data_IF_265850643504
#
_entry.id   IF_265850643504
#
_cell.length_a   1.000
_cell.length_b   1.000
_cell.length_c   1.000
_cell.angle_alpha   90.00
_cell.angle_beta   90.00
_cell.angle_gamma   90.00
#
_symmetry.space_group_name_H-M   'P 1'
#
loop_
_entity.id
_entity.type
_entity.pdbx_description
1 polymer ?
#
# COMPACT_ATOMS: atom_id res chain seq x y z
N UNK A 1 1.35 -23.65 -2.60
CA UNK A 1 2.21 -23.30 -1.59
C UNK A 1 2.86 -22.23 -2.82
N UNK A 2 3.15 -20.80 -1.99
CA UNK A 2 3.82 -20.26 -2.50
C UNK A 2 5.23 -20.84 -2.71
N UNK A 3 6.14 -20.52 -4.09
CA UNK A 3 7.40 -21.47 -4.68
C UNK A 3 8.29 -20.04 -4.52
N UNK A 4 9.02 -19.76 -3.74
CA UNK A 4 9.84 -18.33 -3.47
C UNK A 4 10.84 -18.82 -4.53
N UNK A 5 11.30 -17.93 -5.01
CA UNK A 5 12.77 -17.89 -5.77
C UNK A 5 13.60 -17.50 -4.99
N UNK A 6 14.81 -18.51 -4.70
CA UNK A 6 15.91 -18.01 -4.07
C UNK A 6 17.38 -17.51 -4.69
N UNK A 7 17.44 -16.30 -4.47
CA UNK A 7 18.91 -15.30 -4.89
C UNK A 7 19.87 -15.80 -4.44
N UNK A 8 20.16 -16.88 -5.17
CA UNK A 8 21.82 -17.69 -4.44
C UNK A 8 22.80 -16.88 -4.24
N UNK A 9 22.78 -15.90 -5.23
CA UNK A 9 24.11 -15.01 -5.08
C UNK A 9 24.11 -14.14 -3.71
N UNK A 10 23.29 -14.04 -3.70
CA UNK A 10 22.78 -12.71 -2.08
C UNK A 10 22.40 -13.72 -0.81
N UNK A 11 23.43 -15.19 -0.59
CA UNK A 11 22.89 -16.10 0.33
C UNK A 11 22.02 -16.90 0.78
N UNK A 12 20.61 -16.37 -0.77
CA UNK A 12 19.34 -17.34 -0.52
C UNK A 12 18.40 -16.52 -0.11
N UNK A 13 18.53 -15.62 -0.52
CA UNK A 13 17.11 -14.24 -0.39
C UNK A 13 15.91 -14.60 -1.13
N UNK A 14 15.19 -14.40 -0.23
CA UNK A 14 13.59 -14.80 -1.04
C UNK A 14 13.55 -13.59 -1.68
N UNK A 15 12.69 -13.34 -2.84
CA UNK A 15 12.38 -12.27 -3.61
C UNK A 15 10.79 -11.89 -3.38
N UNK A 16 10.24 -10.72 -3.69
CA UNK A 16 8.90 -10.52 -3.54
C UNK A 16 8.23 -11.73 -3.95
N UNK A 17 7.11 -12.12 -2.98
CA UNK A 17 6.40 -13.27 -3.18
C UNK A 17 4.75 -13.23 -3.75
N UNK A 18 4.46 -11.96 -3.78
CA UNK A 18 2.86 -11.65 -4.73
C UNK A 18 3.18 -10.11 -5.07
N UNK A 19 3.01 -10.46 -6.41
CA UNK A 19 2.99 -9.34 -7.41
C UNK A 19 1.35 -9.36 -7.87
N UNK A 20 0.83 -8.12 -8.12
CA UNK A 20 0.12 -7.67 -9.24
C UNK A 20 0.06 -6.83 -9.86
N UNK A 21 -0.21 -6.49 -11.16
CA UNK A 21 -0.76 -5.71 -11.97
C UNK A 21 -2.20 -4.97 -11.85
N UNK A 22 -2.68 -3.98 -12.03
CA UNK A 22 -4.29 -3.87 -12.08
C UNK A 22 -4.51 -3.10 -13.42
N UNK A 23 -4.94 -2.77 -14.39
CA UNK A 23 -5.37 -1.51 -15.05
C UNK A 23 -7.05 -0.99 -14.40
N UNK A 24 -7.20 0.18 -14.33
CA UNK A 24 -8.75 0.59 -14.11
C UNK A 24 -9.02 1.06 -15.01
N UNK A 25 -10.59 1.27 -15.34
CA UNK A 25 -10.85 1.63 -16.27
C UNK A 25 -10.88 3.37 -17.15
N UNK A 26 -10.20 3.97 -15.63
CA UNK A 26 -9.59 5.34 -15.99
C UNK A 26 -8.41 5.30 -16.47
N UNK A 27 -7.70 4.84 -17.10
CA UNK A 27 -6.04 3.94 -17.73
C UNK A 27 -5.27 4.24 -16.01
N UNK A 28 -5.54 4.12 -15.11
CA UNK A 28 -4.34 4.40 -14.06
C UNK A 28 -3.75 3.12 -14.20
N UNK A 29 -2.96 2.82 -13.69
CA UNK A 29 -1.80 1.49 -13.81
C UNK A 29 -1.15 1.44 -12.19
N UNK A 30 -1.78 0.36 -11.56
CA UNK A 30 -1.22 -0.42 -10.11
C UNK A 30 -0.24 -0.75 -10.30
N UNK A 31 0.83 -1.44 -9.43
CA UNK A 31 1.76 -2.26 -9.17
C UNK A 31 1.49 -2.69 -7.67
N UNK A 32 1.39 -3.63 -7.49
CA UNK A 32 1.24 -4.10 -5.88
C UNK A 32 2.13 -5.06 -6.04
N UNK A 33 3.36 -5.10 -4.79
CA UNK A 33 4.72 -5.63 -4.57
C UNK A 33 4.74 -6.14 -3.55
N UNK A 34 4.40 -7.56 -2.80
CA UNK A 34 4.15 -7.79 -1.59
C UNK A 34 5.30 -8.78 -1.37
N UNK A 35 6.14 -8.63 0.33
CA UNK A 35 7.29 -8.79 0.79
C UNK A 35 6.96 -10.08 2.24
N UNK A 36 7.19 -11.29 2.23
CA UNK A 36 6.85 -11.73 3.40
C UNK A 36 7.89 -12.07 4.74
N UNK A 37 9.43 -12.19 3.78
CA UNK A 37 10.56 -12.72 4.75
C UNK A 37 11.60 -11.58 4.67
N UNK A 38 11.30 -9.72 4.70
CA UNK A 38 11.99 -8.90 4.50
C UNK A 38 13.27 -9.03 6.23
N UNK A 39 14.59 -9.03 5.81
CA UNK A 39 14.67 -8.87 7.35
C UNK A 39 14.39 -7.54 8.17
N UNK A 40 14.01 -7.28 9.74
CA UNK A 40 13.42 -6.33 10.65
C UNK A 40 14.06 -5.28 10.03
N UNK A 41 16.04 -5.10 9.76
CA UNK A 41 16.34 -3.50 9.85
C UNK A 41 15.89 -2.94 7.77
N UNK A 42 15.55 -4.13 7.11
CA UNK A 42 14.67 -3.37 5.93
C UNK A 42 13.40 -3.79 5.85
N UNK A 43 12.13 -3.86 6.93
CA UNK A 43 10.85 -3.56 6.87
C UNK A 43 10.53 -2.37 6.44
N UNK A 44 9.67 -2.34 5.33
CA UNK A 44 9.41 -0.68 5.10
C UNK A 44 8.21 -0.58 3.96
N UNK A 45 7.27 -0.03 4.04
CA UNK A 45 6.43 -0.23 3.17
C UNK A 45 6.62 1.25 2.39
N UNK A 46 6.64 0.73 1.13
CA UNK A 46 6.30 2.08 0.44
C UNK A 46 5.22 1.90 -0.74
N UNK A 47 4.23 3.82 -0.57
CA UNK A 47 3.45 3.95 -1.27
C UNK A 47 3.65 4.89 -2.43
N UNK A 48 3.59 5.00 -3.49
CA UNK A 48 4.17 6.10 -4.82
C UNK A 48 2.82 6.23 -5.90
N UNK A 49 2.53 7.39 -6.43
CA UNK A 49 1.41 8.22 -7.01
C UNK A 49 2.60 8.68 -8.02
N UNK A 50 2.40 8.84 -9.25
CA UNK A 50 3.01 9.12 -10.38
C UNK A 50 2.05 10.21 -11.04
N UNK A 51 1.84 11.17 -11.14
CA UNK A 51 0.90 12.33 -12.09
C UNK A 51 1.61 12.12 -13.36
N UNK A 52 0.57 12.71 -14.28
CA UNK A 52 1.40 13.19 -15.84
C UNK A 52 2.03 14.36 -15.32
N UNK A 53 1.57 15.34 -14.62
CA UNK A 53 2.05 17.07 -14.62
C UNK A 53 3.53 16.72 -13.86
N UNK A 54 4.19 15.58 -13.74
CA UNK A 54 5.55 14.92 -13.30
C UNK A 54 5.75 15.75 -11.56
N UNK A 55 4.46 15.67 -11.33
CA UNK A 55 4.31 15.23 -9.53
C UNK A 55 4.41 14.06 -9.56
N UNK A 56 4.91 13.39 -8.16
CA UNK A 56 5.30 12.25 -7.50
C UNK A 56 5.02 12.42 -6.08
N UNK A 57 4.50 11.32 -5.82
CA UNK A 57 4.00 11.37 -3.90
C UNK A 57 4.79 9.84 -3.63
N UNK A 58 5.26 10.04 -2.64
CA UNK A 58 6.11 9.04 -2.39
C UNK A 58 5.54 9.24 -0.63
N UNK A 59 4.66 7.83 0.20
CA UNK A 59 4.50 7.55 1.37
C UNK A 59 5.41 6.50 1.47
N UNK A 60 6.46 7.01 2.52
CA UNK A 60 7.76 5.63 3.08
C UNK A 60 7.65 5.38 4.56
N UNK A 61 7.95 4.41 4.53
CA UNK A 61 7.19 3.71 5.94
C UNK A 61 5.77 4.16 6.79
N UNK A 62 5.50 4.61 7.46
CA UNK A 62 4.34 5.19 8.42
C UNK A 62 4.44 6.28 8.67
N UNK A 63 5.24 6.92 8.87
CA UNK A 63 5.70 8.61 8.84
C UNK A 63 6.73 9.51 8.19
N UNK A 64 6.82 9.17 7.15
CA UNK A 64 7.26 10.38 5.73
C UNK A 64 6.34 10.04 4.64
N UNK A 65 6.09 11.92 4.03
CA UNK A 65 5.63 11.58 2.85
C UNK A 65 6.96 12.60 2.21
N UNK A 66 7.08 12.54 0.95
CA UNK A 66 8.20 12.93 -0.34
C UNK A 66 7.34 13.66 -1.44
N UNK A 67 6.57 14.38 -1.53
CA UNK A 67 6.34 15.29 -2.75
C UNK A 67 7.36 15.80 -3.64
N UNK A 68 7.47 15.33 -5.06
CA UNK A 68 8.43 16.02 -6.05
C UNK A 68 7.38 16.61 -6.81
N UNK A 69 7.88 18.12 -6.94
CA UNK A 69 7.26 18.94 -7.85
C UNK A 69 7.52 19.22 -9.08
N UNK A 70 7.09 19.96 -10.06
CA UNK A 70 7.95 20.35 -11.31
C UNK A 70 9.19 21.04 -10.97
N UNK A 71 10.31 21.40 -11.53
CA UNK A 71 11.37 21.83 -11.31
C UNK A 71 12.28 21.20 -10.35
N UNK A 72 12.26 20.11 -9.81
CA UNK A 72 12.87 19.30 -9.30
C UNK A 72 12.80 20.04 -7.47
N UNK A 73 11.54 20.55 -7.39
CA UNK A 73 11.17 20.73 -5.93
C UNK A 73 10.86 19.99 -5.06
N UNK A 74 11.20 19.67 -3.88
CA UNK A 74 11.09 18.57 -3.07
C UNK A 74 10.39 19.36 -1.97
N UNK A 75 9.28 18.83 -1.37
CA UNK A 75 8.72 19.34 -0.17
C UNK A 75 9.37 17.52 0.61
N UNK A 76 9.23 17.85 1.98
CA UNK A 76 9.16 16.60 2.56
C UNK A 76 8.43 16.85 4.03
N UNK A 77 7.39 15.85 4.20
CA UNK A 77 6.36 16.25 5.34
C UNK A 77 6.57 15.42 6.48
N UNK A 78 7.19 15.18 7.92
CA UNK A 78 7.55 14.19 8.79
C UNK A 78 6.20 14.38 9.23
N UNK A 79 5.85 13.06 9.72
CA UNK A 79 4.60 12.97 10.65
C UNK A 79 4.65 12.68 11.74
N UNK A 80 4.42 13.53 12.93
CA UNK A 80 4.31 13.51 14.09
C UNK A 80 3.21 12.22 14.57
N UNK A 81 3.55 11.28 14.50
CA UNK A 81 2.29 10.54 14.78
C UNK A 81 2.86 9.06 15.45
N UNK A 82 2.81 8.70 16.81
CA UNK A 82 3.15 7.76 17.60
C UNK A 82 1.95 6.91 17.90
N UNK A 83 2.39 5.17 18.36
CA UNK A 83 1.41 4.75 19.10
C UNK A 83 0.22 3.89 17.89
N UNK A 84 -0.59 3.97 18.90
CA UNK A 84 -1.73 3.56 18.24
C UNK A 84 -2.50 4.27 16.96
N UNK A 85 -1.67 5.41 16.55
CA UNK A 85 -2.34 6.45 15.69
C UNK A 85 -1.69 6.01 14.33
N UNK A 86 -0.43 4.95 14.22
CA UNK A 86 0.00 4.83 13.01
C UNK A 86 -0.70 3.84 12.22
N UNK A 87 -1.13 2.81 13.04
CA UNK A 87 -1.30 1.28 12.75
C UNK A 87 -2.81 1.18 12.17
N UNK A 88 -3.28 2.49 11.69
CA UNK A 88 -4.72 2.13 11.26
C UNK A 88 -6.06 1.86 11.87
N UNK A 89 -5.66 0.80 13.06
CA UNK A 89 -6.41 0.67 14.05
C UNK A 89 -7.22 1.45 14.47
N UNK A 90 -6.87 2.24 15.35
CA UNK A 90 -7.38 3.71 15.55
C UNK A 90 -8.22 4.03 15.11
N UNK A 91 -7.95 4.73 13.53
CA UNK A 91 -8.85 5.31 12.56
C UNK A 91 -10.16 4.35 12.10
N UNK A 92 -9.63 3.03 11.64
CA UNK A 92 -10.70 2.62 11.53
C UNK A 92 -11.64 2.36 12.93
N UNK A 93 -11.59 2.28 14.03
CA UNK A 93 -12.27 2.23 15.24
C UNK A 93 -13.18 3.13 15.67
N UNK A 94 -12.57 4.89 15.14
CA UNK A 94 -13.33 5.45 15.23
C UNK A 94 -13.80 6.05 13.82
N UNK A 95 -13.85 5.74 12.69
CA UNK A 95 -14.46 5.98 11.66
C UNK A 95 -16.17 4.92 11.40
N UNK A 96 -15.34 3.88 12.09
CA UNK A 96 -16.89 3.00 12.64
C UNK A 96 -17.83 3.38 13.63
N UNK A 97 -17.55 4.33 14.82
CA UNK A 97 -18.28 4.77 15.76
C UNK A 97 -19.01 6.09 15.64
N UNK A 98 -18.03 7.09 15.01
CA UNK A 98 -18.75 7.92 14.46
C UNK A 98 -19.63 8.02 13.15
N UNK A 99 -19.67 7.17 12.28
CA UNK A 99 -20.63 6.84 11.17
C UNK A 99 -22.17 6.21 11.81
N UNK A 100 -21.79 5.43 12.79
CA UNK A 100 -23.00 5.25 13.70
C UNK A 100 -23.84 6.12 14.74
N UNK A 101 -22.75 6.95 15.18
CA UNK A 101 -23.72 8.32 15.90
C UNK A 101 -24.14 8.79 15.35
N UNK A 102 -23.56 9.26 14.19
CA UNK A 102 -24.28 10.34 13.05
C UNK A 102 -25.15 10.07 12.09
N UNK A 103 -25.39 8.54 12.06
CA UNK A 103 -26.50 7.99 10.88
C UNK A 103 -26.03 7.85 9.58
N UNK A 104 -24.44 8.13 9.84
CA UNK A 104 -23.70 8.03 8.23
C UNK A 104 -23.39 7.15 7.97
N UNK A 105 -23.56 6.81 6.25
CA UNK A 105 -22.98 5.50 5.67
C UNK A 105 -21.29 5.92 5.50
N UNK A 106 -20.96 4.49 6.11
CA UNK A 106 -19.28 4.43 5.77
C UNK A 106 -18.54 4.43 5.06
N UNK A 107 -17.29 6.01 4.26
CA UNK A 107 -16.93 5.58 3.01
C UNK A 107 -16.06 4.16 2.68
N UNK A 108 -16.34 3.66 3.56
CA UNK A 108 -15.48 2.06 3.29
C UNK A 108 -16.81 1.18 3.54
N UNK A 109 -17.34 0.36 2.76
CA UNK A 109 -18.47 -0.84 2.66
C UNK A 109 -18.32 -2.07 2.72
N UNK A 110 -18.85 -2.62 2.89
CA UNK A 110 -19.06 -4.39 2.62
C UNK A 110 -18.47 -4.45 0.69
N UNK A 111 -19.09 -3.83 -0.22
CA UNK A 111 -19.04 -4.02 -1.17
C UNK A 111 -17.42 -3.83 -1.89
N UNK A 112 -17.19 -2.42 -0.83
CA UNK A 112 -15.60 -2.12 -1.45
C UNK A 112 -14.28 -3.41 -1.11
N UNK A 113 -15.02 -4.27 -0.06
CA UNK A 113 -14.00 -5.40 0.64
C UNK A 113 -14.66 -6.86 -0.09
N UNK A 114 -15.59 -6.87 -0.71
CA UNK A 114 -15.85 -7.83 -1.90
C UNK A 114 -14.98 -7.42 -3.27
N UNK A 115 -14.94 -6.22 -3.55
CA UNK A 115 -14.15 -6.20 -5.00
C UNK A 115 -12.75 -6.38 -4.57
N UNK A 116 -12.46 -5.75 -3.38
CA UNK A 116 -11.12 -6.20 -2.84
C UNK A 116 -10.66 -7.57 -3.01
N UNK A 117 -11.49 -8.01 -2.52
CA UNK A 117 -11.22 -9.56 -2.32
C UNK A 117 -11.17 -10.35 -3.93
N UNK A 118 -12.04 -10.17 -4.77
CA UNK A 118 -11.94 -10.54 -5.89
C UNK A 118 -10.48 -10.17 -6.89
N UNK A 119 -10.12 -8.95 -6.79
CA UNK A 119 -8.84 -8.45 -7.32
C UNK A 119 -7.76 -9.23 -6.73
N UNK A 120 -7.60 -9.49 -5.12
CA UNK A 120 -6.98 -10.16 -4.63
C UNK A 120 -6.83 -11.77 -5.09
N UNK A 121 -7.63 -12.10 -5.58
CA UNK A 121 -8.21 -13.50 -6.18
C UNK A 121 -7.42 -14.04 -7.33
N UNK A 122 -7.99 -12.70 -8.72
CA UNK A 122 -7.00 -12.86 -9.88
C UNK A 122 -5.91 -12.84 -9.65
N UNK A 123 -4.93 -12.16 -8.63
CA UNK A 123 -4.22 -11.55 -8.34
C UNK A 123 -2.87 -13.05 -8.39
N UNK A 124 -3.35 -13.63 -6.93
CA UNK A 124 -3.02 -14.89 -6.75
C UNK A 124 -3.10 -16.12 -7.86
N UNK A 125 -4.55 -16.18 -8.40
CA UNK A 125 -4.98 -17.28 -8.83
C UNK A 125 -3.81 -17.83 -10.48
N UNK A 126 -2.77 -16.60 -10.46
CA UNK A 126 -1.60 -16.65 -11.46
C UNK A 126 -0.01 -17.25 -10.88
N UNK A 127 -0.72 -17.43 -9.42
CA UNK A 127 0.59 -18.12 -8.79
C UNK A 127 0.82 -19.37 -8.36
N UNK A 128 -0.59 -20.13 -8.47
CA UNK A 128 -0.76 -21.64 -8.76
C UNK A 128 -0.14 -22.63 -9.63
#
# INVERSE_FOLDING_TARGET
>A
MASYPKMEQYGGIYGYNTKGIAKFENDVVASFHFGASVNAAGSETRFEVYGDNTNVIHGIGFNKIKILGPDDKTEKISLDVGGTKVWGHRQCDTHFIESLLNDETPSVTLDDAIIAHEIANKITDNLR
#
